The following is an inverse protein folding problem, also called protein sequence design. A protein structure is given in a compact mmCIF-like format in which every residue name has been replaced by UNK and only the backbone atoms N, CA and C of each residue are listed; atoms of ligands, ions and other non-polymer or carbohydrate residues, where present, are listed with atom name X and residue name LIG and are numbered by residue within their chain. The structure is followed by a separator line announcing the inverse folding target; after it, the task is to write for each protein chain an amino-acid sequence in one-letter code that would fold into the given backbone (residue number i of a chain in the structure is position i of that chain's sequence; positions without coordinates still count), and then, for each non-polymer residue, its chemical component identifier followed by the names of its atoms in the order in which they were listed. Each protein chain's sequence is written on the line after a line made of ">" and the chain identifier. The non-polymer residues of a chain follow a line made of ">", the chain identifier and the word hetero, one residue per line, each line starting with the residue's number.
data_IF_654234235620
#
_entry.id   IF_654234235620
#
_cell.length_a   1.000
_cell.length_b   1.000
_cell.length_c   1.000
_cell.angle_alpha   90.00
_cell.angle_beta   90.00
_cell.angle_gamma   90.00
#
_symmetry.space_group_name_H-M   'P 1'
#
loop_
_entity.id
_entity.type
_entity.pdbx_description
1 polymer ?
#
# COMPACT_ATOMS: atom_id res chain seq x y z
N UNK A 1 2.84 16.22 -14.51
CA UNK A 1 2.55 15.52 -13.09
C UNK A 1 2.94 15.43 -11.66
N UNK A 2 2.63 15.46 -10.70
CA UNK A 2 3.36 15.50 -9.25
C UNK A 2 4.21 13.95 -9.37
N UNK A 3 5.51 13.95 -9.15
CA UNK A 3 6.54 12.39 -9.15
C UNK A 3 5.95 11.83 -10.24
N UNK A 4 5.56 12.20 -11.52
CA UNK A 4 5.19 11.64 -12.58
C UNK A 4 4.47 10.44 -12.40
N UNK A 5 3.22 9.94 -11.57
CA UNK A 5 2.54 9.09 -11.16
C UNK A 5 2.64 8.19 -10.50
N UNK A 6 3.83 8.60 -9.18
CA UNK A 6 3.86 7.68 -8.15
C UNK A 6 2.85 6.78 -7.73
N UNK A 7 2.82 5.83 -7.25
CA UNK A 7 2.26 5.53 -6.43
C UNK A 7 1.85 5.40 -4.84
N UNK A 8 1.45 5.54 -4.26
CA UNK A 8 1.11 6.51 -2.98
C UNK A 8 0.51 5.06 -1.52
N UNK A 9 1.89 4.82 -1.04
CA UNK A 9 1.13 3.85 -0.05
C UNK A 9 -0.09 3.72 0.68
N UNK A 10 -0.89 5.35 1.03
CA UNK A 10 -1.89 5.35 2.13
C UNK A 10 -2.98 5.56 1.05
N UNK A 11 -2.95 5.76 -0.67
CA UNK A 11 -4.09 5.28 -1.62
C UNK A 11 -4.31 4.01 -1.91
N UNK A 12 -3.15 3.64 -1.81
CA UNK A 12 -3.30 2.08 -2.03
C UNK A 12 -3.78 0.74 -1.11
N UNK A 13 -3.17 1.72 0.27
CA UNK A 13 -3.90 0.88 1.44
C UNK A 13 -5.25 1.04 1.18
N UNK A 14 -5.40 2.21 1.32
CA UNK A 14 -6.73 2.50 1.72
C UNK A 14 -7.81 1.71 0.25
N UNK A 15 -7.71 1.68 -0.80
CA UNK A 15 -8.26 0.88 -1.95
C UNK A 15 -8.47 -0.75 -1.74
N UNK A 16 -7.30 -1.11 -0.85
CA UNK A 16 -7.20 -2.57 -1.14
C UNK A 16 -8.29 -2.80 0.51
N UNK A 17 -8.57 -1.78 1.69
CA UNK A 17 -9.18 -2.07 2.64
C UNK A 17 -10.70 -2.14 1.79
N UNK A 18 -11.39 -1.08 0.60
CA UNK A 18 -12.35 -0.54 -0.46
C UNK A 18 -12.54 -2.22 -0.61
N UNK A 19 -11.64 -2.76 -1.50
CA UNK A 19 -11.80 -3.96 -2.02
C UNK A 19 -12.26 -5.23 -1.09
N UNK A 20 -11.58 -5.52 0.01
CA UNK A 20 -11.94 -6.08 0.67
C UNK A 20 -13.27 -6.08 1.42
N UNK A 21 -13.47 -4.65 1.76
CA UNK A 21 -14.65 -4.55 2.21
C UNK A 21 -16.36 -4.93 1.16
N UNK A 22 -15.90 -4.81 -0.16
CA UNK A 22 -16.40 -5.15 -0.96
C UNK A 22 -16.34 -6.74 -1.54
N UNK A 23 -16.10 -7.66 -1.02
CA UNK A 23 -15.91 -8.93 -1.19
C UNK A 23 -14.68 -9.15 -2.14
N UNK A 24 -14.09 -8.49 -2.72
CA UNK A 24 -13.67 -8.73 -3.66
C UNK A 24 -11.51 -8.76 -3.13
N UNK A 25 -11.90 -9.80 -1.97
CA UNK A 25 -10.65 -10.19 -1.28
C UNK A 25 -9.41 -10.09 -1.76
N UNK A 26 -9.09 -11.45 -2.74
CA UNK A 26 -8.31 -11.81 -3.78
C UNK A 26 -7.78 -10.96 -4.84
N UNK A 27 -8.43 -9.92 -5.08
CA UNK A 27 -7.52 -8.90 -5.69
C UNK A 27 -6.81 -7.55 -4.79
N UNK A 28 -7.46 -7.79 -3.32
CA UNK A 28 -6.57 -7.06 -2.32
C UNK A 28 -5.33 -7.38 -2.15
N UNK A 29 -5.44 -9.12 -2.17
CA UNK A 29 -4.64 -10.16 -1.50
C UNK A 29 -3.28 -9.53 -2.99
N UNK A 30 -3.35 -9.45 -4.20
CA UNK A 30 -3.19 -9.71 -5.19
C UNK A 30 -1.88 -8.24 -4.97
N UNK A 31 -2.19 -7.65 -4.49
CA UNK A 31 -2.41 -5.91 -5.09
C UNK A 31 -1.03 -5.80 -3.39
N UNK A 32 -1.60 -5.95 -2.14
CA UNK A 32 -0.45 -6.39 -1.03
C UNK A 32 0.27 -7.41 -1.62
N UNK A 33 0.33 -8.06 -2.38
CA UNK A 33 1.60 -9.54 -2.59
C UNK A 33 2.88 -8.37 -3.14
N UNK A 34 2.31 -7.57 -4.45
CA UNK A 34 2.81 -6.70 -5.18
C UNK A 34 3.64 -5.52 -4.44
N UNK A 35 2.65 -5.00 -3.50
CA UNK A 35 3.32 -4.16 -3.12
C UNK A 35 4.40 -4.61 -1.85
N UNK A 36 4.45 -5.76 -1.26
CA UNK A 36 5.11 -6.50 -0.10
C UNK A 36 6.54 -6.64 -0.94
N UNK A 37 6.69 -7.59 -1.87
CA UNK A 37 7.19 -7.49 -2.65
C UNK A 37 8.45 -6.42 -3.01
N UNK A 38 7.37 -5.46 -3.75
CA UNK A 38 8.29 -4.02 -3.86
C UNK A 38 9.08 -3.57 -3.11
N UNK A 39 8.28 -3.27 -2.00
CA UNK A 39 9.46 -2.96 -0.43
C UNK A 39 10.53 -3.67 -0.03
N UNK A 40 9.94 -4.87 -0.37
CA UNK A 40 10.99 -5.91 0.28
C UNK A 40 12.46 -5.81 -1.24
N UNK A 41 12.29 -5.61 -1.95
CA UNK A 41 13.55 -4.80 -2.96
C UNK A 41 14.04 -3.82 -3.26
N UNK A 42 13.55 -3.27 -1.96
CA UNK A 42 14.11 -1.83 -1.72
C UNK A 42 14.54 -1.63 -0.59
N UNK A 43 15.74 -1.85 -0.24
CA UNK A 43 16.70 -2.11 1.16
C UNK A 43 16.67 -0.72 1.78
N UNK A 44 16.42 0.79 0.80
CA UNK A 44 16.10 1.59 2.05
C UNK A 44 14.77 2.07 2.29
N UNK A 45 13.92 1.06 2.01
CA UNK A 45 12.70 1.37 2.44
C UNK A 45 12.36 1.67 3.89
N UNK A 46 11.93 2.96 4.37
CA UNK A 46 11.80 3.77 5.53
C UNK A 46 9.85 4.45 5.43
N UNK A 47 9.13 3.89 4.89
CA UNK A 47 8.01 4.49 4.71
C UNK A 47 7.73 5.73 3.42
N UNK A 48 8.26 5.76 2.31
CA UNK A 48 8.04 6.65 1.63
C UNK A 48 7.04 7.07 1.29
N UNK A 49 6.78 8.33 0.86
CA UNK A 49 6.12 9.25 0.34
C UNK A 49 5.45 8.57 -1.04
N UNK A 50 6.15 7.63 -1.62
CA UNK A 50 5.86 7.38 -3.20
C UNK A 50 7.13 5.90 -3.65
N UNK A 51 6.43 5.35 -4.61
CA UNK A 51 7.08 4.17 -4.98
C UNK A 51 7.08 4.98 -6.69
N UNK A 52 7.73 4.74 -7.50
CA UNK A 52 7.92 4.85 -9.05
C UNK A 52 7.18 3.97 -9.65
N UNK A 53 6.06 4.25 -10.46
CA UNK A 53 5.53 3.39 -11.19
C UNK A 53 5.78 2.92 -12.23
N UNK A 54 7.51 3.45 -12.78
CA UNK A 54 8.07 2.92 -14.32
C UNK A 54 9.04 2.28 -13.44
N UNK A 55 9.51 2.21 -12.49
CA UNK A 55 11.09 1.92 -11.63
C UNK A 55 10.84 1.27 -10.33
N UNK A 56 9.53 0.81 -9.88
CA UNK A 56 9.54 0.66 -8.42
C UNK A 56 10.60 0.89 -7.35
N UNK A 57 10.90 2.20 -7.63
CA UNK A 57 12.22 2.70 -6.29
C UNK A 57 10.94 3.40 -5.84
N UNK A 58 11.51 3.70 -4.53
CA UNK A 58 11.00 4.11 -3.44
C UNK A 58 11.54 5.79 -3.36
N UNK A 59 11.05 6.75 -3.31
CA UNK A 59 11.26 7.77 -3.23
C UNK A 59 10.34 8.83 -2.33
N UNK A 60 10.84 10.25 -2.59
CA UNK A 60 10.19 11.22 -1.96
C UNK A 60 10.63 11.55 -0.10
N UNK A 61 9.71 11.70 0.54
CA UNK A 61 10.66 11.84 2.25
C UNK A 61 9.99 10.42 3.01
N UNK A 62 10.99 10.34 3.76
CA UNK A 62 10.82 9.12 4.86
C UNK A 62 10.20 9.25 6.01
N UNK A 63 9.96 8.31 6.92
CA UNK A 63 9.19 7.91 7.84
C UNK A 63 7.62 8.63 8.00
N UNK A 64 6.93 8.80 6.76
CA UNK A 64 6.04 9.27 6.45
C UNK A 64 5.00 8.10 7.64
N UNK A 65 4.30 8.78 8.31
CA UNK A 65 2.91 8.77 9.10
C UNK A 65 1.82 7.54 8.06
N UNK A 66 1.33 8.81 6.89
CA UNK A 66 0.10 8.74 5.75
C UNK A 66 1.11 6.94 5.53
N UNK A 67 1.88 7.03 5.04
CA UNK A 67 2.41 5.89 4.08
C UNK A 67 2.60 4.50 5.16
N UNK A 68 2.78 5.09 6.45
CA UNK A 68 2.66 3.73 7.61
C UNK A 68 1.24 3.87 7.77
N UNK A 69 0.47 4.06 7.80
CA UNK A 69 -1.28 4.16 7.94
C UNK A 69 -1.73 3.42 6.56
N UNK A 70 -1.07 3.65 5.38
CA UNK A 70 -1.41 2.44 4.26
C UNK A 70 -1.11 1.34 4.62
N UNK A 71 0.29 1.15 4.85
CA UNK A 71 0.62 -0.45 5.46
C UNK A 71 -0.51 -0.68 6.60
N UNK A 72 -0.82 0.05 7.71
CA UNK A 72 -2.18 -0.41 8.30
C UNK A 72 -3.73 -1.06 7.74
N UNK A 73 -3.56 -0.25 6.94
CA UNK A 73 -5.06 -0.52 6.01
C UNK A 73 -4.91 -1.85 5.09
N UNK A 74 -3.46 -2.06 4.68
CA UNK A 74 -3.32 -3.52 3.66
C UNK A 74 -3.57 -4.09 4.89
N UNK A 75 -2.90 -4.57 5.86
CA UNK A 75 -2.86 -5.08 6.60
C UNK A 75 -4.17 -5.55 7.31
N UNK A 76 -5.20 -4.59 7.84
CA UNK A 76 -6.72 -4.49 7.78
C UNK A 76 -7.65 -5.23 6.79
N UNK A 77 -7.11 -5.27 5.49
CA UNK A 77 -7.73 -5.78 4.29
C UNK A 77 -7.33 -7.25 4.50
N UNK A 78 -6.15 -7.91 5.17
CA UNK A 78 -6.08 -9.02 5.15
C UNK A 78 -6.71 -10.11 6.10
N UNK A 79 -7.20 -8.82 7.08
CA UNK A 79 -8.41 -9.50 8.09
C UNK A 79 -9.67 -9.81 7.89
N UNK A 80 -10.15 -10.65 7.85
CA UNK A 80 -11.26 -11.27 7.43
C UNK A 80 -12.40 -10.99 8.27
N UNK A 81 -12.18 -11.02 9.78
CA UNK A 81 -12.77 -10.84 10.80
C UNK A 81 -12.94 -9.07 11.24
N UNK A 82 -11.85 -8.30 10.92
CA UNK A 82 -12.15 -7.03 11.21
C UNK A 82 -13.08 -6.72 10.67
N UNK A 83 -13.56 -6.67 9.53
CA UNK A 83 -14.35 -5.75 8.52
C UNK A 83 -15.67 -5.85 8.60
N UNK A 84 -15.83 -6.97 9.42
CA UNK A 84 -17.25 -6.50 10.04
C UNK A 84 -17.33 -5.69 11.07
N UNK A 85 -16.51 -4.74 11.39
CA UNK A 85 -16.69 -3.62 12.61
C UNK A 85 -16.86 -2.17 11.76
N UNK A 86 -16.06 -2.08 10.15
CA UNK A 86 -16.55 -0.85 9.53
C UNK A 86 -17.51 -0.57 9.05
#
# INVERSE_FOLDING_TARGET
>A
VFHNGGIWPVWMGLFCLALAKNGLQKEAEVIIAGFTETIAENPDWDFQEYINAQTLKVGGKTQMGYTASGVVFMYLALQKKLLSFF
#
